data_IF_025356850161
#
_entry.id   IF_025356850161
#
_cell.length_a   1.000
_cell.length_b   1.000
_cell.length_c   1.000
_cell.angle_alpha   90.00
_cell.angle_beta   90.00
_cell.angle_gamma   90.00
#
_symmetry.space_group_name_H-M   'P 1'
#
loop_
_entity.id
_entity.type
_entity.pdbx_description
1 polymer ?
#
# COMPACT_ATOMS: atom_id res chain seq x y z
N UNK A 1 19.03 -2.68 1.23
CA UNK A 1 18.17 -1.58 1.76
C UNK A 1 19.07 -0.58 1.03
N UNK A 2 18.35 0.06 -0.14
CA UNK A 2 18.58 1.10 -1.35
C UNK A 2 18.40 2.29 -0.38
N UNK A 3 19.15 2.70 0.09
CA UNK A 3 19.27 4.16 0.76
C UNK A 3 19.77 5.24 -0.84
N UNK A 4 18.92 5.87 -1.17
CA UNK A 4 19.53 7.08 -2.08
C UNK A 4 20.49 7.91 -1.52
N UNK A 5 22.19 7.36 -1.28
CA UNK A 5 22.66 8.07 -0.73
C UNK A 5 23.40 8.93 -2.10
N UNK A 6 23.14 10.51 -1.92
CA UNK A 6 23.74 11.30 -2.62
C UNK A 6 23.76 11.52 -4.00
N UNK A 7 23.08 12.03 -4.87
CA UNK A 7 23.43 12.39 -6.27
C UNK A 7 24.91 13.14 -5.85
N UNK A 8 25.95 12.30 -6.39
CA UNK A 8 27.28 12.95 -6.85
C UNK A 8 27.50 12.46 -8.03
N UNK A 9 27.88 13.09 -9.09
CA UNK A 9 27.99 13.21 -10.14
C UNK A 9 29.31 14.29 -10.58
N UNK A 10 30.35 14.25 -9.93
CA UNK A 10 31.11 15.43 -10.41
C UNK A 10 32.75 13.99 -10.47
N UNK A 11 32.17 13.19 -11.65
CA UNK A 11 33.15 12.58 -11.90
C UNK A 11 33.16 12.67 -14.03
N UNK A 12 33.79 13.40 -14.72
CA UNK A 12 33.97 13.12 -16.01
C UNK A 12 34.56 12.47 -16.34
N UNK A 13 35.76 11.64 -15.59
CA UNK A 13 36.45 11.02 -15.92
C UNK A 13 36.22 9.25 -15.96
N UNK A 14 34.97 8.97 -15.40
CA UNK A 14 34.53 7.11 -15.36
C UNK A 14 32.98 6.88 -16.12
N UNK A 15 32.74 7.89 -16.96
CA UNK A 15 31.47 7.48 -17.98
C UNK A 15 31.88 6.44 -19.00
N UNK A 16 32.39 5.00 -17.77
CA UNK A 16 32.32 4.08 -19.14
C UNK A 16 31.00 3.55 -18.75
N UNK A 17 30.50 3.59 -19.95
CA UNK A 17 29.76 2.47 -20.95
C UNK A 17 28.34 1.60 -20.44
N UNK A 18 27.68 2.53 -19.44
CA UNK A 18 26.28 2.02 -18.85
C UNK A 18 25.35 3.02 -19.50
N UNK A 19 24.20 2.71 -20.63
CA UNK A 19 23.30 2.90 -21.51
C UNK A 19 22.30 3.29 -20.94
N UNK A 20 22.08 3.40 -19.88
CA UNK A 20 20.72 3.44 -18.91
C UNK A 20 20.60 5.12 -18.57
N UNK A 21 20.98 6.24 -19.14
CA UNK A 21 19.92 6.89 -19.00
C UNK A 21 18.71 7.31 -20.09
N UNK A 22 18.00 7.44 -19.78
CA UNK A 22 16.44 8.53 -20.21
C UNK A 22 16.31 9.31 -20.10
N UNK A 23 17.89 10.49 -20.50
CA UNK A 23 17.10 11.75 -20.17
C UNK A 23 16.50 12.21 -21.45
N UNK A 24 15.74 12.48 -21.91
CA UNK A 24 15.02 12.70 -22.92
C UNK A 24 14.93 14.63 -22.51
N UNK A 25 15.81 14.63 -23.33
CA UNK A 25 15.45 15.94 -24.26
C UNK A 25 14.88 17.39 -23.59
N UNK A 26 15.35 17.43 -22.37
CA UNK A 26 14.70 19.18 -21.74
C UNK A 26 15.72 19.83 -21.73
N UNK A 27 15.74 21.15 -22.26
CA UNK A 27 16.47 21.73 -22.76
C UNK A 27 17.27 22.35 -21.51
N UNK A 28 16.61 22.30 -20.60
CA UNK A 28 17.23 23.01 -19.24
C UNK A 28 18.26 21.74 -18.90
N UNK A 29 18.24 20.49 -18.72
CA UNK A 29 19.88 19.62 -18.38
C UNK A 29 20.86 19.55 -19.75
N UNK A 30 20.62 19.89 -21.03
CA UNK A 30 22.10 20.18 -21.65
C UNK A 30 22.75 21.73 -21.71
N UNK A 31 21.81 22.43 -21.35
CA UNK A 31 22.40 23.87 -20.86
C UNK A 31 23.35 23.45 -19.39
N UNK A 32 23.44 22.49 -18.67
CA UNK A 32 23.86 22.94 -17.41
C UNK A 32 22.80 23.44 -16.39
N UNK A 33 22.47 23.33 -14.97
CA UNK A 33 21.99 23.79 -14.22
C UNK A 33 22.00 25.88 -14.57
N UNK A 34 21.24 26.42 -15.76
CA UNK A 34 21.17 27.43 -15.58
C UNK A 34 20.32 28.55 -14.76
N UNK A 35 20.55 28.17 -13.44
CA UNK A 35 20.13 28.88 -11.96
C UNK A 35 20.89 28.40 -10.75
N UNK A 36 21.58 29.58 -10.21
CA UNK A 36 21.48 30.18 -9.51
C UNK A 36 22.58 31.29 -9.63
N UNK A 37 22.03 31.80 -11.33
CA UNK A 37 22.80 33.48 -11.10
C UNK A 37 22.37 34.70 -9.80
N UNK A 38 21.46 33.85 -9.16
CA UNK A 38 21.39 34.46 -7.68
C UNK A 38 21.54 33.73 -7.18
N UNK A 39 23.30 33.73 -6.65
CA UNK A 39 23.80 32.82 -5.40
C UNK A 39 22.86 32.81 -4.46
N UNK A 40 23.27 31.70 -3.66
CA UNK A 40 22.04 31.43 -2.28
C UNK A 40 22.71 32.07 -1.43
N UNK A 41 21.75 33.27 -0.81
CA UNK A 41 21.85 34.22 0.12
C UNK A 41 22.28 33.62 1.13
N UNK A 42 23.31 34.41 1.43
CA UNK A 42 24.21 34.55 2.91
C UNK A 42 23.21 33.75 3.74
N UNK A 43 23.83 32.53 4.58
CA UNK A 43 23.06 32.45 5.73
C UNK A 43 21.80 31.23 5.08
N UNK A 44 21.40 30.92 4.09
CA UNK A 44 20.53 29.61 3.06
C UNK A 44 20.62 28.45 3.93
N UNK A 45 21.74 28.36 4.56
CA UNK A 45 21.72 26.59 5.52
C UNK A 45 22.90 27.18 6.44
N UNK A 46 22.66 27.73 7.32
CA UNK A 46 22.85 27.96 8.71
C UNK A 46 22.27 27.06 9.94
N UNK A 47 21.13 27.17 9.31
CA UNK A 47 20.13 26.67 10.75
C UNK A 47 20.42 25.04 10.90
N UNK A 48 20.85 24.25 11.98
CA UNK A 48 21.18 23.16 12.34
C UNK A 48 20.01 22.43 11.38
N UNK A 49 20.14 21.65 10.56
CA UNK A 49 19.27 20.78 10.36
C UNK A 49 18.60 20.05 11.76
N UNK A 50 17.39 20.01 11.98
CA UNK A 50 16.78 19.05 13.72
C UNK A 50 16.98 18.00 12.93
N UNK A 51 18.09 17.16 13.25
CA UNK A 51 18.38 15.39 13.59
C UNK A 51 17.67 15.04 14.28
N UNK A 52 16.45 14.66 13.71
CA UNK A 52 16.07 13.63 14.64
C UNK A 52 16.62 12.53 14.16
N UNK A 53 17.00 11.73 15.94
CA UNK A 53 18.29 10.68 16.04
C UNK A 53 17.26 9.80 15.10
N UNK A 54 18.48 9.28 14.20
CA UNK A 54 18.25 8.78 13.01
C UNK A 54 17.46 7.12 13.64
N UNK A 55 16.34 7.04 13.37
CA UNK A 55 15.81 5.56 13.28
C UNK A 55 16.74 4.60 13.24
N UNK A 56 17.04 3.65 14.29
CA UNK A 56 17.21 2.54 13.97
C UNK A 56 16.88 1.28 14.62
N UNK A 57 16.57 0.67 13.92
CA UNK A 57 15.90 -0.74 13.99
C UNK A 57 15.93 -1.58 15.54
N UNK A 58 16.91 -1.23 16.27
CA UNK A 58 16.95 -1.20 17.74
C UNK A 58 15.92 -0.58 18.57
N UNK A 59 16.08 1.03 18.40
CA UNK A 59 15.55 1.85 19.04
C UNK A 59 14.14 1.86 18.39
N UNK A 60 13.37 1.82 17.72
CA UNK A 60 12.09 1.36 17.02
C UNK A 60 11.59 -0.27 18.20
N UNK A 61 12.28 -1.26 18.23
CA UNK A 61 11.85 -2.39 18.67
C UNK A 61 12.24 -2.23 20.35
N UNK A 62 13.55 -0.96 20.76
CA UNK A 62 13.24 -1.26 22.13
C UNK A 62 11.88 0.24 22.53
N UNK A 63 11.43 0.82 21.95
CA UNK A 63 10.27 1.30 21.84
C UNK A 63 8.55 1.13 21.72
N UNK A 64 8.92 -0.41 20.99
CA UNK A 64 7.71 -1.03 21.18
C UNK A 64 7.57 -2.11 22.55
N UNK A 65 8.90 -2.69 22.81
CA UNK A 65 8.73 -3.84 23.66
C UNK A 65 8.53 -2.82 24.76
N UNK A 66 9.10 -2.20 24.96
CA UNK A 66 9.84 -1.41 26.32
C UNK A 66 11.34 -1.69 26.72
N UNK A 67 12.11 -0.99 27.68
CA UNK A 67 13.25 -1.06 27.78
C UNK A 67 13.40 -2.38 28.66
N UNK A 68 12.51 -2.61 29.34
CA UNK A 68 12.37 -4.18 30.33
C UNK A 68 12.64 -5.60 29.89
N UNK A 69 11.68 -5.13 28.75
CA UNK A 69 11.55 -6.71 27.94
C UNK A 69 12.60 -6.99 26.98
N UNK A 70 13.09 -5.99 26.56
CA UNK A 70 14.14 -6.28 25.69
C UNK A 70 15.58 -6.09 27.10
N UNK A 71 15.54 -5.59 27.85
CA UNK A 71 16.97 -6.10 28.61
C UNK A 71 16.63 -7.77 29.23
N UNK A 72 15.60 -7.41 29.68
CA UNK A 72 15.15 -9.22 29.91
C UNK A 72 15.66 -10.59 29.00
N UNK A 73 15.26 -9.72 27.41
CA UNK A 73 15.18 -10.97 26.29
C UNK A 73 16.68 -10.85 26.19
N UNK A 74 17.61 -10.01 26.61
CA UNK A 74 19.15 -10.25 26.40
C UNK A 74 19.99 -10.90 27.66
N UNK A 75 19.20 -10.66 28.47
CA UNK A 75 19.90 -11.14 29.48
C UNK A 75 19.61 -13.09 29.77
N UNK A 76 18.70 -13.62 28.67
CA UNK A 76 18.47 -14.41 28.57
C UNK A 76 20.00 -15.50 28.37
N UNK A 77 19.79 -16.67 29.24
CA UNK A 77 21.05 -17.27 28.85
C UNK A 77 20.99 -18.66 27.48
N UNK A 78 19.57 -18.92 27.45
CA UNK A 78 19.60 -19.66 25.92
C UNK A 78 19.78 -19.26 24.87
N UNK A 79 20.59 -20.03 23.84
CA UNK A 79 21.09 -19.13 22.66
C UNK A 79 19.53 -18.90 22.17
N UNK A 80 19.79 -17.94 21.33
CA UNK A 80 18.54 -17.68 20.09
C UNK A 80 18.57 -18.76 19.24
N UNK A 81 17.04 -19.11 19.02
CA UNK A 81 16.50 -19.86 17.90
C UNK A 81 17.21 -19.72 16.49
N UNK A 82 18.01 -20.79 15.80
CA UNK A 82 18.17 -20.53 14.42
C UNK A 82 17.46 -19.88 13.57
N UNK A 83 17.73 -19.38 12.55
CA UNK A 83 16.68 -18.95 11.43
C UNK A 83 15.59 -19.95 11.03
N UNK A 84 16.19 -21.01 10.59
CA UNK A 84 15.00 -22.43 10.03
C UNK A 84 13.84 -22.45 11.39
N UNK A 85 14.49 -22.61 12.60
CA UNK A 85 13.43 -22.68 13.80
C UNK A 85 12.55 -21.40 14.18
N UNK A 86 12.80 -20.26 13.57
CA UNK A 86 12.54 -19.03 14.10
C UNK A 86 11.08 -18.47 12.56
N UNK A 87 11.48 -18.97 11.47
CA UNK A 87 10.50 -19.31 10.23
C UNK A 87 9.38 -20.66 10.48
N UNK A 88 9.68 -21.83 11.18
CA UNK A 88 8.99 -22.51 10.89
C UNK A 88 7.88 -22.70 12.61
N UNK A 89 8.43 -21.84 13.41
CA UNK A 89 7.66 -20.92 14.28
C UNK A 89 6.96 -20.53 13.73
N UNK A 90 7.23 -19.38 12.99
CA UNK A 90 6.39 -18.34 12.25
C UNK A 90 5.49 -19.02 11.26
N UNK A 91 5.76 -19.96 10.46
CA UNK A 91 4.07 -20.88 10.30
C UNK A 91 3.37 -21.43 10.63
N UNK A 92 4.00 -22.19 11.94
CA UNK A 92 3.26 -22.68 12.99
C UNK A 92 1.98 -21.68 13.86
N UNK A 93 2.47 -20.65 13.49
CA UNK A 93 1.16 -19.38 14.09
C UNK A 93 0.12 -19.55 13.39
N UNK A 94 -0.89 -19.51 13.68
CA UNK A 94 -2.39 -19.69 12.67
C UNK A 94 -2.06 -17.99 11.96
N UNK A 95 -2.54 -18.48 10.88
CA UNK A 95 -1.99 -17.23 9.96
C UNK A 95 -3.08 -15.80 10.43
N UNK A 96 -2.02 -14.59 10.56
CA UNK A 96 -2.39 -13.75 10.89
C UNK A 96 -3.48 -12.61 10.84
N UNK A 97 -3.86 -13.60 9.74
CA UNK A 97 -5.31 -12.75 8.93
C UNK A 97 -6.19 -13.31 10.19
N UNK A 98 -6.84 -13.16 10.60
CA UNK A 98 -7.93 -13.10 11.77
C UNK A 98 -8.94 -13.17 10.48
N UNK A 99 -9.83 -14.63 9.89
CA UNK A 99 -10.51 -14.41 8.83
C UNK A 99 -11.54 -13.66 9.93
N UNK A 100 -11.93 -12.31 9.47
CA UNK A 100 -13.05 -11.63 9.89
C UNK A 100 -14.48 -12.35 9.38
N UNK A 101 -14.94 -12.87 10.32
CA UNK A 101 -16.33 -13.53 9.85
C UNK A 101 -17.72 -12.37 8.94
N UNK A 102 -17.97 -12.39 7.87
CA UNK A 102 -19.06 -11.43 7.28
C UNK A 102 -20.12 -11.62 7.92
N UNK A 103 -20.50 -10.00 8.53
CA UNK A 103 -21.44 -9.73 9.26
C UNK A 103 -22.80 -9.98 8.95
N UNK A 104 -23.59 -10.59 9.02
CA UNK A 104 -24.92 -10.56 8.31
C UNK A 104 -25.63 -12.39 7.98
N UNK A 105 -26.59 -12.16 7.35
CA UNK A 105 -27.24 -13.55 7.03
C UNK A 105 -26.54 -13.37 5.28
N UNK A 106 -27.10 -14.68 4.62
CA UNK A 106 -26.97 -14.73 2.88
C UNK A 106 -27.71 -13.74 3.09
N UNK A 107 -29.42 -13.85 2.90
CA UNK A 107 -30.12 -12.26 2.64
C UNK A 107 -29.55 -11.69 2.37
N UNK A 108 -29.06 -10.71 3.91
CA UNK A 108 -28.63 -9.13 3.27
C UNK A 108 -27.40 -9.63 2.60
N UNK A 109 -26.24 -10.39 2.28
CA UNK A 109 -25.63 -10.60 1.15
C UNK A 109 -25.80 -10.11 -0.27
N UNK A 110 -27.09 -11.09 -0.72
CA UNK A 110 -28.13 -10.68 -1.51
C UNK A 110 -28.48 -9.22 -1.82
N UNK A 111 -29.29 -8.85 -0.75
CA UNK A 111 -29.53 -7.59 -1.25
C UNK A 111 -28.79 -6.52 -1.27
N UNK A 112 -27.27 -6.64 -0.48
CA UNK A 112 -25.81 -5.95 -0.92
C UNK A 112 -25.72 -5.89 -2.50
N UNK A 113 -25.74 -7.38 -2.96
CA UNK A 113 -24.82 -7.40 -4.37
C UNK A 113 -25.87 -6.80 -4.91
N UNK A 114 -27.26 -6.76 -5.17
CA UNK A 114 -27.92 -6.08 -6.35
C UNK A 114 -28.27 -4.72 -5.60
N UNK A 115 -27.88 -4.50 -4.47
CA UNK A 115 -28.43 -2.91 -4.24
C UNK A 115 -27.14 -1.80 -5.41
N UNK A 116 -26.16 -2.36 -5.16
CA UNK A 116 -25.29 -1.69 -6.40
C UNK A 116 -25.86 -1.47 -7.87
N UNK A 117 -25.68 -0.23 -8.36
CA UNK A 117 -26.02 0.48 -9.97
C UNK A 117 -24.49 -0.46 -10.37
N UNK A 118 -23.48 0.08 -9.98
CA UNK A 118 -22.11 -0.66 -9.63
C UNK A 118 -21.39 -1.12 -8.58
N UNK A 119 -21.12 -2.37 -8.93
CA UNK A 119 -19.95 -2.55 -7.51
C UNK A 119 -19.04 -1.85 -7.27
N UNK A 120 -18.63 -2.05 -6.07
CA UNK A 120 -17.41 -1.06 -5.65
C UNK A 120 -15.94 -2.28 -6.43
N UNK A 121 -15.27 -1.33 -6.22
CA UNK A 121 -14.09 -2.16 -7.43
C UNK A 121 -12.98 -2.75 -6.16
N UNK A 122 -13.09 -4.48 -6.16
CA UNK A 122 -12.56 -5.14 -5.55
C UNK A 122 -10.93 -4.96 -5.66
N UNK A 123 -10.10 -4.32 -4.68
CA UNK A 123 -8.82 -3.74 -5.13
C UNK A 123 -7.64 -3.60 -3.51
N UNK A 124 -6.68 -4.34 -3.67
CA UNK A 124 -5.90 -3.78 -2.24
C UNK A 124 -5.39 -2.72 -1.85
N UNK A 125 -5.70 -1.87 -0.99
CA UNK A 125 -5.49 -0.24 -0.77
C UNK A 125 -3.84 -0.16 -0.54
N UNK A 126 -3.32 -0.11 -2.10
CA UNK A 126 -2.09 -0.02 -1.92
C UNK A 126 -2.22 1.72 -2.43
N UNK A 127 -1.17 2.44 -1.77
CA UNK A 127 -0.85 3.70 -2.99
C UNK A 127 -0.19 3.93 -4.13
N UNK A 128 -1.20 4.04 -4.99
CA UNK A 128 -0.50 4.29 -6.83
C UNK A 128 0.62 5.24 -6.92
N UNK A 129 1.01 5.84 -6.14
CA UNK A 129 2.48 6.80 -5.68
C UNK A 129 3.62 6.16 -6.17
N UNK A 130 4.16 5.90 -7.84
CA UNK A 130 5.49 5.89 -8.08
C UNK A 130 5.15 5.01 -9.39
N UNK A 131 6.54 4.36 -9.81
CA UNK A 131 7.31 3.75 -10.96
C UNK A 131 6.81 1.99 -10.97
N UNK A 132 5.66 2.31 -10.89
CA UNK A 132 4.59 0.99 -11.04
C UNK A 132 3.73 0.80 -11.95
N UNK A 133 4.22 1.09 -13.18
CA UNK A 133 3.24 0.39 -14.37
C UNK A 133 3.08 -1.27 -14.40
N UNK A 134 3.54 -2.02 -13.38
CA UNK A 134 3.75 -3.16 -13.24
C UNK A 134 2.49 -3.72 -12.43
N UNK A 135 2.12 -3.00 -11.56
CA UNK A 135 1.00 -3.36 -10.42
C UNK A 135 0.39 -4.45 -11.28
N UNK A 136 -0.31 -3.53 -12.17
CA UNK A 136 -1.39 -4.89 -12.45
C UNK A 136 -1.34 -6.60 -13.07
N UNK A 137 0.17 -6.61 -13.40
CA UNK A 137 0.35 -7.93 -13.39
C UNK A 137 1.20 -8.52 -12.72
N UNK A 138 0.99 -8.16 -10.91
CA UNK A 138 1.18 -8.84 -9.88
C UNK A 138 -0.07 -9.63 -9.69
N UNK A 139 0.67 -10.76 -9.10
CA UNK A 139 -0.31 -11.90 -8.62
C UNK A 139 -1.68 -11.15 -7.92
N UNK A 140 -1.54 -10.78 -6.86
CA UNK A 140 -2.53 -10.02 -6.22
C UNK A 140 -3.15 -9.19 -6.97
N UNK A 141 -3.06 -8.92 -8.13
CA UNK A 141 -3.92 -7.59 -8.49
C UNK A 141 -5.19 -8.26 -9.31
N UNK A 142 -4.33 -9.30 -10.31
CA UNK A 142 -5.34 -10.57 -10.88
C UNK A 142 -6.27 -11.07 -9.99
N UNK A 143 -5.83 -11.40 -8.71
CA UNK A 143 -6.32 -12.36 -7.93
C UNK A 143 -7.86 -11.33 -7.19
N UNK A 144 -8.01 -9.80 -7.44
CA UNK A 144 -9.11 -9.34 -6.96
C UNK A 144 -9.92 -8.99 -8.04
N UNK A 145 -9.40 -8.73 -9.61
CA UNK A 145 -9.48 -8.77 -10.49
C UNK A 145 -10.30 -10.09 -10.41
N UNK A 146 -10.10 -11.07 -10.48
CA UNK A 146 -10.71 -12.28 -10.73
C UNK A 146 -11.94 -12.71 -9.79
N UNK A 147 -12.10 -12.14 -8.23
CA UNK A 147 -13.07 -12.05 -7.93
C UNK A 147 -13.82 -10.66 -8.29
N UNK A 148 -13.46 -9.83 -8.46
CA UNK A 148 -14.19 -8.54 -9.00
C UNK A 148 -15.06 -9.08 -10.52
N UNK A 149 -14.44 -9.78 -11.28
CA UNK A 149 -14.94 -10.44 -12.11
C UNK A 149 -16.77 -11.90 -12.21
N UNK A 150 -15.89 -12.64 -10.64
CA UNK A 150 -16.40 -13.66 -10.29
C UNK A 150 -18.23 -13.16 -9.64
N UNK A 151 -17.58 -11.55 -8.69
CA UNK A 151 -19.04 -11.22 -8.11
C UNK A 151 -20.00 -10.65 -9.42
N UNK A 152 -19.78 -9.94 -10.23
CA UNK A 152 -20.59 -9.28 -11.79
C UNK A 152 -21.26 -10.78 -11.88
N UNK A 153 -20.31 -11.50 -12.28
CA UNK A 153 -21.09 -13.06 -12.90
C UNK A 153 -22.17 -13.57 -11.82
N UNK A 154 -21.92 -13.15 -10.02
CA UNK A 154 -22.73 -13.70 -9.26
C UNK A 154 -24.09 -12.63 -9.30
N UNK A 155 -23.86 -11.84 -9.87
CA UNK A 155 -24.78 -10.28 -9.45
C UNK A 155 -25.57 -10.32 -10.65
N UNK A 156 -24.90 -10.75 -11.49
CA UNK A 156 -25.75 -11.24 -13.06
C UNK A 156 -26.66 -12.55 -13.17
N UNK A 157 -26.17 -13.65 -12.68
CA UNK A 157 -27.06 -14.87 -12.13
C UNK A 157 -27.91 -14.91 -11.09
N UNK A 158 -27.83 -14.04 -10.15
CA UNK A 158 -28.48 -13.61 -9.03
C UNK A 158 -30.26 -12.84 -9.56
N UNK A 159 -29.66 -11.87 -10.33
CA UNK A 159 -30.62 -11.21 -10.87
C UNK A 159 -31.75 -12.10 -12.03
N UNK A 160 -30.64 -13.01 -12.45
CA UNK A 160 -31.62 -14.20 -13.34
C UNK A 160 -32.99 -15.06 -13.07
N UNK A 161 -32.06 -16.34 -11.56
CA UNK A 161 -32.67 -17.27 -10.78
C UNK A 161 -31.41 -17.27 -9.23
N UNK A 162 -32.66 -16.25 -8.09
CA UNK A 162 -31.86 -15.85 -7.12
C UNK A 162 -32.56 -17.27 -6.31
N UNK A 163 -33.12 -18.09 -6.16
CA UNK A 163 -33.24 -19.06 -5.57
C UNK A 163 -32.48 -19.82 -5.68
N UNK A 164 -31.87 -20.59 -7.36
CA UNK A 164 -31.02 -21.52 -7.30
C UNK A 164 -29.59 -21.02 -7.08
N UNK A 165 -29.26 -19.40 -7.22
CA UNK A 165 -28.01 -19.44 -6.80
C UNK A 165 -27.87 -19.71 -5.37
N UNK A 166 -28.58 -19.06 -4.43
CA UNK A 166 -29.11 -19.10 -2.67
C UNK A 166 -28.39 -20.46 -2.77
N UNK A 167 -29.12 -21.73 -3.06
CA UNK A 167 -28.96 -22.71 -2.62
C UNK A 167 -27.63 -23.11 -3.22
N UNK A 168 -26.71 -23.01 -3.90
CA UNK A 168 -25.57 -22.91 -4.38
C UNK A 168 -24.54 -22.43 -4.02
N UNK A 169 -24.82 -21.48 -3.60
CA UNK A 169 -23.69 -20.59 -2.10
C UNK A 169 -23.91 -20.94 -0.70
N UNK A 170 -25.40 -21.28 -0.27
CA UNK A 170 -25.69 -22.05 0.73
C UNK A 170 -24.94 -23.32 1.06
N UNK A 171 -24.81 -24.31 0.28
CA UNK A 171 -24.24 -25.72 0.29
C UNK A 171 -22.99 -25.44 0.42
N UNK A 172 -22.26 -24.90 0.02
CA UNK A 172 -20.44 -24.61 -0.25
C UNK A 172 -20.73 -23.20 0.43
N UNK A 173 -21.13 -23.10 1.62
CA UNK A 173 -21.12 -21.56 1.89
C UNK A 173 -20.25 -20.49 1.26
N UNK A 174 -19.85 -20.64 0.08
CA UNK A 174 -19.06 -20.20 -0.48
C UNK A 174 -19.33 -18.01 -0.41
N UNK A 175 -20.68 -18.34 -0.08
CA UNK A 175 -21.19 -16.72 0.27
C UNK A 175 -20.16 -15.81 1.27
N UNK A 176 -20.00 -16.44 2.27
CA UNK A 176 -19.03 -16.24 3.29
C UNK A 176 -17.89 -15.39 2.39
N UNK A 177 -16.79 -15.84 1.63
CA UNK A 177 -15.98 -15.70 0.97
C UNK A 177 -16.13 -14.09 0.37
N UNK A 178 -17.21 -14.53 -0.72
CA UNK A 178 -17.39 -13.18 -1.37
C UNK A 178 -18.23 -11.95 -0.34
N UNK A 179 -18.62 -11.98 0.41
CA UNK A 179 -19.15 -11.29 1.34
C UNK A 179 -18.10 -10.28 2.13
N UNK A 180 -17.00 -11.13 2.52
CA UNK A 180 -15.97 -10.71 3.38
C UNK A 180 -15.31 -9.61 2.48
N UNK A 181 -14.77 -10.26 0.41
CA UNK A 181 -14.51 -8.91 -0.17
C UNK A 181 -15.71 -7.76 -0.38
N UNK A 182 -16.89 -8.23 -0.61
CA UNK A 182 -17.56 -7.02 -1.10
C UNK A 182 -17.58 -6.14 -0.07
N UNK A 183 -17.59 -6.56 1.52
CA UNK A 183 -17.59 -5.51 2.68
C UNK A 183 -16.16 -5.14 2.29
N UNK A 184 -14.88 -5.57 2.73
CA UNK A 184 -13.28 -4.92 1.72
C UNK A 184 -13.71 -3.87 0.93
N UNK A 185 -14.10 -4.23 -0.25
CA UNK A 185 -14.60 -2.75 -1.73
C UNK A 185 -14.96 -1.68 -0.69
N UNK A 186 -16.39 -2.39 -0.07
CA UNK A 186 -17.13 -0.80 0.14
C UNK A 186 -16.15 -0.42 1.23
N UNK A 187 -15.76 -0.56 1.83
CA UNK A 187 -14.65 0.28 3.27
C UNK A 187 -13.43 1.27 2.38
N UNK A 188 -12.75 0.27 1.37
CA UNK A 188 -12.19 0.75 0.00
C UNK A 188 -12.57 2.05 -0.18
N UNK A 189 -13.81 1.66 -0.81
CA UNK A 189 -14.07 2.77 -1.62
C UNK A 189 -14.31 3.98 -1.33
N UNK A 190 -15.05 3.41 0.00
CA UNK A 190 -15.49 4.92 1.40
C UNK A 190 -14.42 5.67 1.89
N UNK A 191 -13.29 4.91 1.70
CA UNK A 191 -12.16 5.53 2.32
C UNK A 191 -11.53 6.21 0.89
N UNK A 192 -11.29 6.24 0.05
CA UNK A 192 -10.92 6.49 -1.08
C UNK A 192 -11.69 7.60 -2.01
N UNK A 193 -12.90 7.85 -1.33
CA UNK A 193 -13.92 9.19 -1.62
C UNK A 193 -13.85 10.05 -0.43
N UNK A 194 -13.68 9.50 0.45
CA UNK A 194 -13.17 10.19 1.86
C UNK A 194 -12.19 11.21 1.59
N UNK A 195 -10.88 10.21 1.19
CA UNK A 195 -9.56 10.65 0.87
C UNK A 195 -9.48 11.84 -0.50
N UNK A 196 -9.91 11.70 -1.51
CA UNK A 196 -10.19 12.73 -2.71
C UNK A 196 -11.11 13.51 -2.06
N UNK A 197 -12.44 13.55 -1.54
CA UNK A 197 -12.99 14.59 -0.93
C UNK A 197 -12.10 15.77 0.08
N UNK A 198 -11.27 15.09 0.95
CA UNK A 198 -9.96 16.04 1.51
C UNK A 198 -8.74 16.61 0.84
N UNK A 199 -8.92 16.12 -0.33
CA UNK A 199 -7.32 16.49 -1.04
C UNK A 199 -8.17 17.49 -2.18
N UNK A 200 -9.40 17.36 -2.32
CA UNK A 200 -9.74 18.50 -3.43
C UNK A 200 -10.19 19.57 -2.24
N UNK A 201 -10.78 19.42 -1.24
CA UNK A 201 -10.93 20.40 -0.21
C UNK A 201 -9.52 21.23 -0.28
N UNK A 202 -8.24 20.50 0.11
CA UNK A 202 -6.72 21.44 0.03
C UNK A 202 -6.53 21.86 -1.18
N UNK A 203 -6.67 21.31 -2.44
CA UNK A 203 -6.62 22.08 -3.47
C UNK A 203 -7.47 23.55 -3.77
N UNK A 204 -8.86 23.50 -3.14
CA UNK A 204 -9.58 24.58 -3.59
C UNK A 204 -8.94 25.61 -2.14
N UNK A 205 -8.76 25.35 -1.69
CA UNK A 205 -8.05 26.21 -0.29
C UNK A 205 -7.11 27.04 -1.03
N UNK A 206 -5.93 25.84 -1.54
CA UNK A 206 -4.57 26.46 -2.09
C UNK A 206 -4.80 27.63 -3.28
N UNK A 207 -5.78 27.20 -4.10
CA UNK A 207 -6.27 28.10 -5.57
C UNK A 207 -6.66 29.18 -4.92
N UNK A 208 -7.30 29.57 -3.82
CA UNK A 208 -7.97 30.73 -3.39
C UNK A 208 -7.28 31.38 -2.84
N UNK A 209 -6.18 30.99 -1.96
CA UNK A 209 -4.95 31.62 -1.53
C UNK A 209 -3.81 32.54 -2.52
N UNK A 210 -3.91 31.78 -3.32
CA UNK A 210 -3.04 32.73 -4.26
C UNK A 210 -3.23 33.71 -5.25
N UNK A 211 -4.47 34.27 -4.90
CA UNK A 211 -4.61 36.33 -5.22
C UNK A 211 -4.67 37.00 -4.23
#
# INVERSE_FOLDING_TARGET
>A
MYGLRLINNFYADYAGSRSDFVIVGHPEYNLGKVRSDYGYKEGWDTRGIPSLPARSIPGDRIQRAGTEKYLKSLARPEPKPKYKERVLAKSRSEPQVRKAEPKGDIDDFFQELTSFDKLPPCSPNRLTAGWANDMRSQPVMKHYNAIQEELEGLRSRVLRAPGVVKAELQSDDAWRYYALHLEQAKKNDLQLRQTKQKANAWVQKAMRGTA
#
